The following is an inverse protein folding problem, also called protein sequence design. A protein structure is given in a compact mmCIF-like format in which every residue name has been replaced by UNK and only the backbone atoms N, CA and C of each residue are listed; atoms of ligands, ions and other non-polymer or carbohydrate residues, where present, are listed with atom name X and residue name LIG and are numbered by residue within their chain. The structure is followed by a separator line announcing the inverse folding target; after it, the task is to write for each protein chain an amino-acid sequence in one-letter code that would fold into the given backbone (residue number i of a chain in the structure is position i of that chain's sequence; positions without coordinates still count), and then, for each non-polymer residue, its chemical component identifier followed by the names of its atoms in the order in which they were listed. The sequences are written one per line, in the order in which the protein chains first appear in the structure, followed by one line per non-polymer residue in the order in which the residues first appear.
data_IF_739223160153
#
_entry.id   IF_739223160153
#
_cell.length_a   1.000
_cell.length_b   1.000
_cell.length_c   1.000
_cell.angle_alpha   90.00
_cell.angle_beta   90.00
_cell.angle_gamma   90.00
#
_symmetry.space_group_name_H-M   'P 1'
#
loop_
_entity.id
_entity.type
_entity.pdbx_description
1 polymer ?
#
# COMPACT_ATOMS: atom_id res chain seq x y z
N UNK A 1 0.61 -10.54 13.17
CA UNK A 1 1.74 -9.67 14.18
C UNK A 1 0.93 -10.15 15.68
N UNK A 2 -0.26 -10.40 15.65
CA UNK A 2 -0.48 -10.66 17.15
C UNK A 2 -0.32 -11.97 17.89
N UNK A 3 -0.23 -13.16 17.18
CA UNK A 3 0.00 -14.41 17.40
C UNK A 3 1.27 -14.21 17.88
N UNK A 4 2.28 -13.70 17.41
CA UNK A 4 3.73 -13.45 17.54
C UNK A 4 3.91 -12.36 19.57
N UNK A 5 2.79 -11.29 19.51
CA UNK A 5 2.82 -10.77 20.82
C UNK A 5 1.73 -11.59 21.56
N UNK A 6 1.65 -12.04 21.55
CA UNK A 6 0.81 -13.12 22.37
C UNK A 6 1.88 -14.42 22.81
N UNK A 7 3.02 -14.69 22.37
CA UNK A 7 3.93 -15.77 22.51
C UNK A 7 3.86 -16.62 21.68
N UNK A 8 3.51 -16.51 20.37
CA UNK A 8 4.09 -18.13 19.86
C UNK A 8 5.14 -17.51 19.12
N UNK A 9 6.11 -18.82 18.89
CA UNK A 9 7.34 -18.48 18.27
C UNK A 9 7.57 -18.16 17.00
N UNK A 10 8.03 -17.17 16.25
CA UNK A 10 8.28 -17.10 15.10
C UNK A 10 8.61 -17.87 14.31
N UNK A 11 9.20 -19.08 14.35
CA UNK A 11 9.32 -20.24 13.70
C UNK A 11 8.21 -20.53 12.97
N UNK A 12 7.53 -20.89 14.14
CA UNK A 12 6.15 -21.54 14.25
C UNK A 12 5.09 -20.92 13.03
N UNK A 13 5.52 -19.78 13.49
CA UNK A 13 3.86 -18.45 12.61
C UNK A 13 4.92 -18.56 11.22
N UNK A 14 6.08 -19.17 10.57
CA UNK A 14 6.26 -18.55 9.61
C UNK A 14 6.71 -19.55 8.99
N UNK A 15 6.63 -21.20 9.38
CA UNK A 15 6.09 -22.24 9.12
C UNK A 15 4.59 -22.00 8.57
N UNK A 16 4.10 -22.16 9.64
CA UNK A 16 2.29 -22.03 9.23
C UNK A 16 1.72 -21.27 8.11
N UNK A 17 2.09 -19.83 7.83
CA UNK A 17 1.92 -18.93 7.30
C UNK A 17 3.18 -19.17 5.46
N UNK A 18 3.61 -19.88 5.84
CA UNK A 18 4.69 -20.37 4.28
C UNK A 18 5.81 -19.25 4.09
N UNK A 19 5.82 -18.47 4.82
CA UNK A 19 6.62 -17.31 4.37
C UNK A 19 8.06 -17.73 4.80
N UNK A 20 9.30 -16.47 4.61
CA UNK A 20 10.56 -16.00 5.38
C UNK A 20 10.64 -15.69 6.86
N UNK A 21 11.11 -15.48 7.14
CA UNK A 21 11.22 -14.95 8.80
C UNK A 21 11.72 -13.47 8.34
N UNK A 22 12.24 -13.09 7.24
CA UNK A 22 12.72 -11.51 6.57
C UNK A 22 11.41 -10.83 6.64
N UNK A 23 9.97 -11.94 5.88
CA UNK A 23 8.56 -11.24 5.61
C UNK A 23 7.90 -11.03 6.77
N UNK A 24 8.19 -12.18 7.35
CA UNK A 24 7.18 -11.72 8.83
C UNK A 24 8.14 -10.32 9.67
N UNK A 25 9.15 -9.99 9.63
CA UNK A 25 9.83 -8.50 10.01
C UNK A 25 9.44 -7.78 9.50
N UNK A 26 9.88 -7.89 7.96
CA UNK A 26 9.10 -6.44 7.34
C UNK A 26 7.48 -6.68 7.30
N UNK A 27 6.61 -6.96 7.63
CA UNK A 27 5.05 -6.88 8.06
C UNK A 27 5.09 -6.93 9.47
N UNK A 28 5.70 -7.79 10.48
CA UNK A 28 6.22 -6.76 11.99
C UNK A 28 6.68 -4.98 11.79
N UNK A 29 7.52 -4.65 11.34
CA UNK A 29 7.91 -2.95 11.17
C UNK A 29 6.50 -2.03 10.22
N UNK A 30 6.06 -3.05 9.29
CA UNK A 30 5.06 -1.93 9.05
C UNK A 30 3.47 -1.92 9.15
N UNK A 31 3.43 -3.29 10.08
CA UNK A 31 1.92 -3.53 10.75
C UNK A 31 1.55 -3.89 12.18
N UNK A 32 2.77 -4.03 13.12
CA UNK A 32 2.35 -4.18 14.35
C UNK A 32 2.31 -2.57 14.99
N UNK A 33 1.42 -3.08 16.27
CA UNK A 33 0.92 -2.16 17.09
C UNK A 33 -0.76 -1.44 16.96
N UNK A 34 -0.99 -1.98 14.76
CA UNK A 34 -2.12 -1.69 14.41
C UNK A 34 -2.85 -2.25 14.78
N UNK A 35 -4.45 -1.79 15.38
CA UNK A 35 -5.82 -2.75 15.33
C UNK A 35 -5.97 -3.32 13.55
N UNK A 36 -7.17 -4.30 13.56
CA UNK A 36 -7.46 -4.56 12.52
C UNK A 36 -8.40 -3.71 11.95
N UNK A 37 -9.08 -2.80 12.41
CA UNK A 37 -10.06 -2.12 12.04
C UNK A 37 -8.92 -1.07 11.21
N UNK A 38 -7.63 -0.65 11.84
CA UNK A 38 -6.79 -0.04 11.15
C UNK A 38 -5.72 -0.04 10.13
N UNK A 39 -5.39 -0.88 10.28
CA UNK A 39 -5.12 -2.15 8.93
C UNK A 39 -5.96 -1.83 7.96
N UNK A 40 -7.61 -1.98 7.67
CA UNK A 40 -9.04 -2.28 6.87
C UNK A 40 -8.40 -1.06 6.86
N UNK A 41 -8.57 0.37 7.27
CA UNK A 41 -8.78 1.61 6.88
C UNK A 41 -7.38 2.45 6.20
N UNK A 42 -6.23 1.54 6.45
CA UNK A 42 -5.47 1.64 6.37
C UNK A 42 -5.18 1.57 4.52
N UNK A 43 -5.46 0.03 4.46
CA UNK A 43 -5.41 -0.74 2.74
C UNK A 43 -6.73 0.24 2.25
N UNK A 44 -8.16 0.77 2.56
CA UNK A 44 -8.69 1.59 1.76
C UNK A 44 -8.11 2.60 1.23
N UNK A 45 -7.57 3.34 2.39
CA UNK A 45 -6.92 4.70 2.10
C UNK A 45 -5.44 4.56 0.94
N UNK A 46 -4.60 3.51 1.02
CA UNK A 46 -3.73 3.24 -0.27
C UNK A 46 -4.32 2.71 -0.73
N UNK A 47 -5.76 2.13 -1.46
CA UNK A 47 -6.20 1.84 -2.60
C UNK A 47 -6.78 2.86 -3.55
N UNK A 48 -7.83 3.94 -2.69
CA UNK A 48 -8.30 5.39 -2.91
C UNK A 48 -6.99 6.43 -3.72
N UNK A 49 -5.51 6.15 -2.21
CA UNK A 49 -4.52 6.88 -3.04
C UNK A 49 -3.82 6.34 -4.32
N UNK A 50 -3.89 4.97 -4.54
CA UNK A 50 -3.77 4.73 -5.99
C UNK A 50 -4.27 5.36 -6.90
N UNK A 51 -6.05 5.34 -6.84
CA UNK A 51 -7.18 5.80 -8.34
C UNK A 51 -6.93 6.76 -7.90
N UNK A 52 -6.52 7.91 -6.96
CA UNK A 52 -6.50 9.31 -6.97
C UNK A 52 -5.45 9.30 -8.09
N UNK A 53 -4.14 9.23 -7.74
CA UNK A 53 -2.74 9.67 -8.43
C UNK A 53 -2.82 8.81 -9.78
N UNK A 54 -3.64 7.67 -10.29
CA UNK A 54 -3.64 8.17 -11.64
C UNK A 54 -4.84 8.45 -12.11
N UNK A 55 -5.63 9.15 -11.64
CA UNK A 55 -6.53 10.09 -12.20
C UNK A 55 -5.96 11.24 -12.33
N UNK A 56 -5.18 11.72 -11.51
CA UNK A 56 -4.53 12.72 -11.59
C UNK A 56 -3.20 12.84 -12.80
N UNK A 57 -2.61 12.22 -12.75
CA UNK A 57 -1.66 11.01 -13.82
C UNK A 57 -2.67 11.39 -15.34
N UNK A 58 -3.19 10.74 -15.84
CA UNK A 58 -4.11 10.68 -17.04
C UNK A 58 -4.58 12.60 -16.93
N UNK A 59 -5.13 12.77 -16.41
CA UNK A 59 -5.99 14.35 -16.18
C UNK A 59 -4.54 15.42 -17.17
N UNK A 60 -3.46 15.00 -16.13
CA UNK A 60 -1.83 16.09 -16.45
C UNK A 60 -1.89 15.73 -17.59
N UNK A 61 -1.48 14.44 -18.03
CA UNK A 61 -1.57 14.48 -19.38
C UNK A 61 -2.15 14.38 -20.81
N UNK A 62 -3.52 14.48 -20.49
CA UNK A 62 -4.65 15.29 -21.57
C UNK A 62 -4.54 16.85 -20.87
N UNK A 63 -4.58 17.40 -20.31
CA UNK A 63 -3.74 18.72 -20.09
C UNK A 63 -2.85 19.34 -21.18
N UNK A 64 -1.53 18.40 -20.65
CA UNK A 64 -0.50 19.29 -21.21
C UNK A 64 -0.63 18.58 -22.61
N UNK A 65 -1.60 17.59 -23.26
CA UNK A 65 -1.98 17.50 -24.77
C UNK A 65 -2.38 18.79 -25.50
N UNK A 66 -3.89 19.38 -24.46
CA UNK A 66 -4.64 20.25 -25.15
C UNK A 66 -3.81 21.59 -25.14
N UNK A 67 -2.94 22.13 -24.33
CA UNK A 67 -2.16 22.90 -24.00
C UNK A 67 -0.97 22.65 -25.31
N UNK A 68 -0.38 22.01 -25.33
CA UNK A 68 0.47 21.90 -26.98
C UNK A 68 -0.18 21.93 -28.51
N UNK A 69 -1.66 21.77 -27.74
CA UNK A 69 -2.52 22.05 -29.47
C UNK A 69 -2.87 23.37 -29.17
N UNK A 70 -3.26 23.94 -28.49
CA UNK A 70 -3.62 25.56 -28.27
C UNK A 70 -2.44 26.47 -28.56
N UNK A 71 -1.20 26.15 -28.10
CA UNK A 71 0.18 26.83 -28.61
C UNK A 71 0.48 26.68 -29.88
N UNK A 72 -0.08 25.32 -30.43
CA UNK A 72 0.53 25.35 -31.91
C UNK A 72 -0.55 26.24 -32.92
N UNK A 73 -1.61 26.29 -32.28
CA UNK A 73 -2.55 27.28 -33.03
C UNK A 73 -2.62 28.46 -33.18
N UNK A 74 -1.78 28.98 -32.51
CA UNK A 74 -1.39 30.33 -32.39
C UNK A 74 -0.28 31.22 -33.12
#
# INVERSE_FOLDING_TARGET
MKQAETGTPVADIVRKLEISEQTFYRWKKKYSGLLPSELKRLRQLEDENKRLKQMVAELSLDKQMLQEVLSKKV
#
